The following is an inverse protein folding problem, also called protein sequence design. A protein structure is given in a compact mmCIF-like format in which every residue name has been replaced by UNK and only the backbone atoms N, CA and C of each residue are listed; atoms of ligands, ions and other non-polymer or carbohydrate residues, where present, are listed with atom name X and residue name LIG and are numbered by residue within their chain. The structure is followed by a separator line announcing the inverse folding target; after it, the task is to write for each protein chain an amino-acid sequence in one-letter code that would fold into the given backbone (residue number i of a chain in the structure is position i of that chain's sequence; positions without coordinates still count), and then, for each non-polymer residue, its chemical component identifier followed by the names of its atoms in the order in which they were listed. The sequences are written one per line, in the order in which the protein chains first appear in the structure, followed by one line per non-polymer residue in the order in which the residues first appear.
data_IF_517957373509
#
_entry.id   IF_517957373509
#
_cell.length_a   1.000
_cell.length_b   1.000
_cell.length_c   1.000
_cell.angle_alpha   90.00
_cell.angle_beta   90.00
_cell.angle_gamma   90.00
#
_symmetry.space_group_name_H-M   'P 1'
#
loop_
_entity.id
_entity.type
_entity.pdbx_description
1 polymer ?
#
# COMPACT_ATOMS: atom_id res chain seq x y z
N UNK A 1 6.73 12.08 -7.01
CA UNK A 1 5.68 11.32 -6.40
C UNK A 1 6.16 9.85 -6.15
N UNK A 2 6.62 9.11 -5.35
CA UNK A 2 6.80 8.12 -4.64
C UNK A 2 6.06 7.09 -4.86
N UNK A 3 6.54 5.88 -4.78
CA UNK A 3 6.05 4.52 -4.45
C UNK A 3 6.19 3.86 -3.17
N UNK A 4 5.48 3.25 -2.62
CA UNK A 4 5.24 2.62 -1.42
C UNK A 4 4.34 1.36 -1.23
N UNK A 5 5.29 0.37 -0.49
CA UNK A 5 4.78 -0.88 -0.29
C UNK A 5 3.98 -0.65 1.37
N UNK A 6 3.02 -0.90 1.51
CA UNK A 6 2.63 -0.53 2.76
C UNK A 6 1.94 -2.09 2.93
N UNK A 7 2.27 -2.54 4.29
CA UNK A 7 2.34 -4.01 4.63
C UNK A 7 1.95 -3.86 6.32
N UNK A 8 0.47 -4.70 6.51
CA UNK A 8 0.22 -4.32 7.70
C UNK A 8 -0.34 -6.02 8.61
N UNK A 9 -0.77 -5.79 9.56
CA UNK A 9 -1.21 -6.74 10.39
C UNK A 9 -1.95 -6.01 11.60
N UNK A 10 -3.59 -6.30 11.70
CA UNK A 10 -4.47 -5.69 12.63
C UNK A 10 -4.52 -6.89 13.42
N UNK A 11 -4.71 -6.15 14.93
CA UNK A 11 -4.82 -6.45 16.31
C UNK A 11 -6.36 -7.44 15.95
N UNK A 12 -7.25 -6.24 15.70
CA UNK A 12 -8.23 -6.37 15.73
C UNK A 12 -9.29 -5.94 14.72
N UNK A 13 -8.98 -6.88 13.03
CA UNK A 13 -9.17 -6.97 11.60
C UNK A 13 -10.67 -6.70 11.31
N UNK A 14 -11.74 -7.05 12.24
CA UNK A 14 -12.78 -6.39 11.96
C UNK A 14 -13.55 -5.10 12.51
N UNK A 15 -12.69 -4.70 13.32
CA UNK A 15 -12.98 -3.16 13.48
C UNK A 15 -12.19 -2.24 12.85
N UNK A 16 -10.62 -3.13 12.42
CA UNK A 16 -10.23 -1.25 11.92
C UNK A 16 -10.24 -2.15 10.38
N UNK A 17 -9.90 -2.87 9.48
CA UNK A 17 -9.99 -3.31 8.27
C UNK A 17 -10.52 -2.14 7.57
N UNK A 18 -11.56 -2.17 7.31
CA UNK A 18 -12.81 -1.00 6.73
C UNK A 18 -11.89 0.42 6.81
N UNK A 19 -11.89 0.55 7.95
CA UNK A 19 -11.03 1.98 8.34
C UNK A 19 -9.45 2.25 7.90
N UNK A 20 -8.73 1.12 7.56
CA UNK A 20 -7.20 1.34 6.95
C UNK A 20 -7.94 1.56 4.96
N UNK A 21 -8.45 0.42 4.97
CA UNK A 21 -8.98 0.17 3.22
C UNK A 21 -9.54 1.98 3.16
N UNK A 22 -10.68 2.22 3.50
CA UNK A 22 -11.25 3.95 3.48
C UNK A 22 -9.95 4.95 3.04
N UNK A 23 -9.11 4.75 3.79
CA UNK A 23 -8.11 5.94 4.47
C UNK A 23 -7.40 5.72 3.22
N UNK A 24 -7.36 4.05 3.12
CA UNK A 24 -6.27 4.47 1.31
C UNK A 24 -6.79 4.96 0.52
N UNK A 25 -8.13 4.39 0.14
CA UNK A 25 -8.57 4.78 -0.92
C UNK A 25 -9.25 5.75 -0.98
N UNK A 26 -9.44 6.79 -0.09
CA UNK A 26 -9.78 8.46 -0.36
C UNK A 26 -8.45 9.32 -0.23
N UNK A 27 -7.54 8.89 0.81
CA UNK A 27 -6.17 9.44 0.68
C UNK A 27 -5.34 9.71 -0.33
N UNK A 28 -5.48 8.00 -0.98
CA UNK A 28 -4.27 8.13 -2.07
C UNK A 28 -4.70 7.70 -3.49
N UNK A 29 -4.76 8.51 -4.28
CA UNK A 29 -6.16 8.52 -5.45
C UNK A 29 -5.60 7.30 -6.37
N UNK A 30 -4.05 7.03 -6.75
CA UNK A 30 -3.38 6.77 -7.18
C UNK A 30 -2.69 4.86 -6.08
N UNK A 31 -3.34 3.66 -6.19
CA UNK A 31 -2.98 3.13 -5.23
C UNK A 31 -3.70 1.65 -6.19
N UNK A 32 -2.81 0.28 -5.57
CA UNK A 32 -3.34 -0.60 -5.71
C UNK A 32 -3.12 -1.92 -4.44
N UNK A 33 -4.30 -2.82 -4.36
CA UNK A 33 -4.45 -4.21 -3.47
C UNK A 33 -3.69 -5.18 -3.90
N UNK A 34 -2.91 -5.03 -3.45
CA UNK A 34 -2.00 -6.60 -3.77
C UNK A 34 -2.56 -7.63 -3.51
N UNK A 35 -2.75 -8.09 -1.87
CA UNK A 35 -3.56 -8.85 -1.06
C UNK A 35 -4.00 -7.85 0.20
N UNK A 36 -4.47 -8.83 0.39
CA UNK A 36 -5.99 -8.13 1.62
C UNK A 36 -5.03 -6.88 2.80
N UNK A 37 -3.83 -7.38 2.69
CA UNK A 37 -2.66 -6.52 3.90
C UNK A 37 -1.98 -6.11 3.37
N UNK A 38 -1.52 -6.03 1.67
CA UNK A 38 -0.53 -5.80 1.35
C UNK A 38 -0.79 -4.95 0.16
N UNK A 39 -0.32 -3.30 -0.01
CA UNK A 39 -0.91 -2.25 -1.08
C UNK A 39 -0.10 -1.33 -1.59
N UNK A 40 0.10 -1.23 -2.59
CA UNK A 40 0.93 -0.11 -3.11
C UNK A 40 0.52 1.26 -3.41
N UNK A 41 0.95 2.18 -3.01
CA UNK A 41 0.24 3.65 -2.66
C UNK A 41 1.59 4.47 -3.72
N UNK A 42 0.96 5.72 -4.19
CA UNK A 42 1.58 6.47 -4.81
C UNK A 42 1.50 7.79 -4.21
N UNK A 43 2.26 8.27 -3.59
CA UNK A 43 2.22 9.98 -2.76
C UNK A 43 3.17 10.56 -2.96
N UNK A 44 2.92 11.64 -2.36
CA UNK A 44 4.37 12.90 -2.44
C UNK A 44 4.97 13.39 -0.97
N UNK A 45 3.72 12.43 -0.37
CA UNK A 45 4.21 12.00 1.42
C UNK A 45 5.60 11.33 1.77
N UNK A 46 5.93 11.11 2.75
CA UNK A 46 6.73 10.64 3.21
C UNK A 46 6.74 9.54 3.83
N UNK A 47 7.28 8.12 3.94
CA UNK A 47 6.85 7.01 4.43
C UNK A 47 6.47 6.82 6.02
N UNK A 48 6.69 7.99 6.66
CA UNK A 48 6.61 8.02 8.33
C UNK A 48 5.77 8.60 8.13
N UNK A 49 5.21 9.57 6.87
CA UNK A 49 3.79 10.01 7.57
C UNK A 49 2.56 9.29 6.75
N UNK A 50 2.91 8.20 5.98
CA UNK A 50 1.94 7.31 5.44
C UNK A 50 1.96 6.28 7.19
N UNK A 51 2.95 6.13 7.52
CA UNK A 51 2.88 5.17 8.58
C UNK A 51 2.33 5.40 9.71
N UNK A 52 2.41 6.83 9.78
CA UNK A 52 1.87 7.67 11.04
C UNK A 52 0.26 7.60 10.97
N UNK A 53 0.08 8.14 9.81
CA UNK A 53 -1.45 8.64 9.99
C UNK A 53 -2.14 7.29 9.77
N UNK A 54 -1.87 5.77 9.19
CA UNK A 54 -2.55 4.63 9.17
C UNK A 54 -2.56 4.03 10.39
N UNK A 55 -1.32 4.22 11.75
CA UNK A 55 -1.24 4.08 12.50
C UNK A 55 -2.24 4.56 13.93
N UNK A 56 -2.25 5.61 13.88
CA UNK A 56 -2.82 6.71 14.37
C UNK A 56 -4.87 6.22 14.59
N UNK A 57 -5.12 6.02 12.87
CA UNK A 57 -6.47 5.96 12.93
C UNK A 57 -6.98 5.14 12.90
N UNK A 58 -5.98 3.58 13.90
CA UNK A 58 -6.30 2.43 14.53
C UNK A 58 -5.81 2.47 15.85
N UNK A 59 -5.42 3.78 16.48
CA UNK A 59 -4.75 3.97 17.73
C UNK A 59 -3.82 2.44 18.26
N UNK A 60 -3.12 2.51 17.14
CA UNK A 60 -2.13 2.10 17.27
C UNK A 60 -2.22 0.38 17.52
N UNK A 61 -3.62 -0.34 16.95
CA UNK A 61 -3.78 -1.58 17.42
C UNK A 61 -3.48 -2.65 16.16
N UNK A 62 -2.22 -2.24 15.86
CA UNK A 62 -1.28 -2.92 14.73
C UNK A 62 -0.13 -2.94 14.36
N UNK A 63 0.31 -3.59 13.05
CA UNK A 63 1.70 -3.71 12.59
C UNK A 63 1.64 -3.23 11.55
N UNK A 64 3.00 -1.94 11.06
CA UNK A 64 2.70 -1.55 9.74
C UNK A 64 4.47 -1.73 9.12
N UNK A 65 4.39 -2.05 8.17
CA UNK A 65 5.69 -1.91 7.45
C UNK A 65 5.69 -0.95 5.89
N UNK A 66 6.25 -0.06 6.06
CA UNK A 66 6.34 1.03 4.56
C UNK A 66 7.50 0.90 4.45
N UNK A 67 7.72 0.65 2.83
CA UNK A 67 8.52 0.41 2.07
C UNK A 67 8.57 1.27 0.87
N UNK A 68 9.75 2.15 0.39
CA UNK A 68 9.43 3.52 -0.60
C UNK A 68 10.30 2.44 -1.58
N UNK A 69 9.51 2.32 -2.60
CA UNK A 69 9.87 1.53 -4.01
C UNK A 69 10.41 2.54 -4.92
N UNK A 70 11.93 2.56 -4.68
CA UNK A 70 12.54 3.31 -6.24
C UNK A 70 11.98 3.09 -7.43
N UNK A 71 11.79 3.45 -8.55
CA UNK A 71 11.58 3.28 -9.96
C UNK A 71 12.12 1.94 -10.46
N UNK A 72 11.43 0.91 -10.21
CA UNK A 72 11.85 -0.72 -10.64
C UNK A 72 11.67 -0.97 -12.26
N UNK A 73 12.48 -1.60 -12.50
CA UNK A 73 12.29 -1.95 -13.93
C UNK A 73 11.57 -3.61 -14.19
N UNK A 74 10.55 -3.28 -15.07
CA UNK A 74 10.17 -4.81 -14.36
C UNK A 74 10.86 -6.15 -14.83
N UNK A 75 12.28 -6.25 -14.91
CA UNK A 75 13.63 -7.06 -14.47
C UNK A 75 13.19 -7.01 -13.05
N UNK A 76 13.06 -6.45 -12.66
CA UNK A 76 12.78 -6.18 -10.92
C UNK A 76 12.01 -7.12 -10.14
N UNK A 77 11.24 -7.40 -10.80
CA UNK A 77 9.58 -7.93 -9.94
C UNK A 77 9.22 -8.93 -11.06
N UNK A 78 8.45 -9.85 -10.57
CA UNK A 78 7.79 -10.51 -11.44
C UNK A 78 6.51 -11.17 -10.89
N UNK A 79 5.51 -11.03 -11.33
CA UNK A 79 4.18 -11.68 -10.49
C UNK A 79 3.48 -13.23 -11.44
N UNK A 80 2.90 -14.01 -11.02
CA UNK A 80 2.02 -15.07 -11.44
C UNK A 80 0.48 -15.23 -10.68
N UNK A 81 -0.23 -15.50 -11.52
CA UNK A 81 -1.61 -15.71 -11.22
C UNK A 81 -2.38 -14.44 -10.59
N UNK A 82 -1.68 -13.23 -10.31
CA UNK A 82 -2.42 -11.99 -10.50
C UNK A 82 -3.60 -11.50 -11.70
N UNK A 83 -3.92 -10.55 -11.25
CA UNK A 83 -4.96 -9.83 -12.44
C UNK A 83 -4.47 -9.19 -13.11
N UNK A 84 -4.76 -8.87 -14.77
CA UNK A 84 -4.03 -8.19 -15.28
C UNK A 84 -4.21 -6.87 -14.49
N UNK A 85 -4.96 -6.39 -13.69
CA UNK A 85 -5.15 -5.06 -13.79
C UNK A 85 -4.14 -4.09 -12.47
N UNK A 86 -4.12 -5.70 -11.93
CA UNK A 86 -2.52 -5.46 -11.00
C UNK A 86 -1.16 -5.29 -12.01
N UNK A 87 -1.04 -6.13 -12.77
CA UNK A 87 -0.04 -6.11 -13.71
C UNK A 87 0.21 -4.85 -14.23
N UNK A 88 -0.75 -4.48 -14.95
CA UNK A 88 -1.24 -3.21 -15.80
C UNK A 88 -0.53 -2.05 -14.81
N UNK A 89 -1.12 -1.78 -14.13
CA UNK A 89 -0.91 -1.07 -12.63
C UNK A 89 1.04 -0.65 -12.32
N UNK A 90 1.50 -2.23 -12.12
CA UNK A 90 2.50 -2.34 -11.50
C UNK A 90 3.93 -1.39 -12.84
N UNK A 91 3.39 -1.74 -14.35
CA UNK A 91 3.91 -1.58 -15.46
C UNK A 91 3.64 0.06 -15.69
N UNK A 92 2.44 0.24 -15.55
CA UNK A 92 2.56 1.95 -15.40
C UNK A 92 3.58 2.91 -14.13
N UNK A 93 3.12 2.35 -13.20
CA UNK A 93 3.65 2.77 -12.00
C UNK A 93 5.19 2.62 -11.58
N UNK A 94 5.54 1.37 -11.75
CA UNK A 94 6.94 0.88 -11.07
C UNK A 94 7.88 0.52 -12.55
N UNK A 95 7.24 1.01 -13.66
CA UNK A 95 8.14 0.25 -14.68
C UNK A 95 8.87 2.07 -15.42
#
# INVERSE_FOLDING_TARGET
MGCFLVMFELYNPEKNYTKIVNKIVDSYPDHIKLFKFNWILKSDSTRYDIINDLAKLIDNEGVFIVIELDSLHPSLWATRGVSTAINNWLIKHLS
#
